data_IF_173297747904
#
_entry.id   IF_173297747904
#
_cell.length_a   1.000
_cell.length_b   1.000
_cell.length_c   1.000
_cell.angle_alpha   90.00
_cell.angle_beta   90.00
_cell.angle_gamma   90.00
#
_symmetry.space_group_name_H-M   'P 1'
#
loop_
_entity.id
_entity.type
_entity.pdbx_description
1 polymer ?
#
# COMPACT_ATOMS: atom_id res chain seq x y z
N UNK A 1 0.77 -0.68 36.28
CA UNK A 1 1.14 0.33 35.31
C UNK A 1 -0.43 0.23 34.45
N UNK A 2 -0.83 1.12 33.89
CA UNK A 2 -1.78 1.80 33.49
C UNK A 2 -2.15 2.24 32.61
N UNK A 3 -2.32 2.02 31.06
CA UNK A 3 -2.27 2.35 29.77
C UNK A 3 -3.80 2.35 29.05
N UNK A 4 -3.93 4.06 29.31
CA UNK A 4 -5.53 4.51 28.88
C UNK A 4 -5.29 3.62 27.60
N UNK A 5 -6.82 3.02 27.28
CA UNK A 5 -7.28 2.94 26.20
C UNK A 5 -6.81 4.10 24.59
N UNK A 6 -6.51 3.76 23.22
CA UNK A 6 -5.89 4.47 22.14
C UNK A 6 -4.73 5.22 22.32
N UNK A 7 -4.21 5.24 23.61
CA UNK A 7 -2.69 5.23 23.55
C UNK A 7 -2.10 4.84 22.80
N UNK A 8 -0.81 6.10 22.19
CA UNK A 8 0.18 5.05 21.87
C UNK A 8 1.44 5.38 22.64
N UNK A 9 2.13 3.99 23.03
CA UNK A 9 2.84 3.17 23.71
C UNK A 9 4.06 3.15 23.36
N UNK A 10 5.52 3.27 23.56
CA UNK A 10 6.71 2.24 23.72
C UNK A 10 6.47 0.79 23.72
N UNK A 11 6.97 0.16 22.46
CA UNK A 11 7.05 -1.33 22.83
C UNK A 11 7.44 -2.17 24.16
N UNK A 12 8.53 -2.02 23.99
CA UNK A 12 8.90 -2.21 25.75
C UNK A 12 7.63 -1.93 26.87
N UNK A 13 6.94 -1.12 26.69
CA UNK A 13 6.00 -0.39 27.54
C UNK A 13 4.75 -1.43 27.82
N UNK A 14 4.54 -1.40 26.80
CA UNK A 14 3.38 -2.67 26.08
C UNK A 14 3.97 -3.26 27.13
N UNK A 15 4.86 -4.29 25.91
CA UNK A 15 4.94 -5.59 27.01
C UNK A 15 5.36 -5.50 28.20
N UNK A 16 6.26 -4.77 28.85
CA UNK A 16 5.83 -4.54 30.26
C UNK A 16 4.87 -4.50 30.57
N UNK A 17 3.62 -4.62 30.73
CA UNK A 17 2.01 -5.14 31.44
C UNK A 17 1.56 -6.32 31.69
N UNK A 18 2.61 -7.38 30.96
CA UNK A 18 2.51 -8.90 31.50
C UNK A 18 3.19 -9.10 32.93
N UNK A 19 3.72 -7.83 33.54
CA UNK A 19 3.82 -7.95 34.91
C UNK A 19 5.97 -8.81 35.13
N UNK A 20 5.95 -8.49 35.67
CA UNK A 20 7.59 -8.70 36.24
C UNK A 20 7.44 -10.46 36.15
N UNK A 21 8.51 -10.99 35.61
CA UNK A 21 9.03 -12.24 35.23
C UNK A 21 8.31 -12.79 34.04
N UNK A 22 7.26 -12.01 33.30
CA UNK A 22 7.03 -12.23 31.91
C UNK A 22 7.98 -13.16 30.69
N UNK A 23 7.28 -13.78 30.58
CA UNK A 23 8.44 -14.73 28.92
C UNK A 23 8.15 -13.36 28.17
N UNK A 24 9.28 -12.94 27.37
CA UNK A 24 8.68 -12.06 26.08
C UNK A 24 9.32 -13.34 24.94
N UNK A 25 8.38 -13.08 23.78
CA UNK A 25 8.18 -14.08 22.49
C UNK A 25 7.85 -13.57 21.40
N UNK A 26 8.32 -13.54 20.43
CA UNK A 26 8.63 -13.07 18.89
C UNK A 26 7.92 -14.14 17.99
N UNK A 27 6.91 -13.57 17.56
CA UNK A 27 6.30 -14.45 15.92
C UNK A 27 6.65 -13.84 15.13
N UNK A 28 5.51 -14.42 13.79
CA UNK A 28 6.48 -13.80 12.52
C UNK A 28 6.44 -12.04 12.48
N UNK A 29 4.58 -11.84 12.71
CA UNK A 29 3.94 -10.49 12.55
C UNK A 29 3.26 -10.09 13.63
N UNK A 30 3.76 -10.97 14.98
CA UNK A 30 3.08 -10.55 16.67
C UNK A 30 4.26 -10.67 17.30
N UNK A 31 4.45 -9.61 18.67
CA UNK A 31 5.18 -9.71 19.81
C UNK A 31 4.45 -10.59 20.99
N UNK A 32 4.38 -10.84 21.60
CA UNK A 32 4.12 -11.42 22.94
C UNK A 32 4.65 -11.33 24.23
N UNK A 33 4.01 -11.39 25.21
CA UNK A 33 4.57 -11.39 26.82
C UNK A 33 4.09 -12.24 27.55
N UNK A 34 4.36 -13.14 28.23
CA UNK A 34 3.47 -13.88 28.72
C UNK A 34 3.57 -13.81 30.38
N UNK A 35 2.68 -13.52 31.08
CA UNK A 35 2.61 -13.56 32.66
C UNK A 35 1.97 -14.33 33.18
N UNK A 36 1.99 -13.82 34.56
CA UNK A 36 1.36 -14.69 35.44
C UNK A 36 -0.40 -15.31 35.12
N UNK A 37 -0.81 -13.90 35.26
CA UNK A 37 -2.40 -13.79 34.81
C UNK A 37 -2.71 -13.01 33.88
N UNK A 38 -1.55 -12.55 33.33
CA UNK A 38 -1.93 -11.38 31.49
C UNK A 38 -1.16 -12.08 30.96
N UNK A 39 -1.88 -11.91 29.50
CA UNK A 39 -1.29 -12.17 28.09
C UNK A 39 -1.18 -10.68 27.16
N UNK A 40 0.17 -10.19 26.68
CA UNK A 40 0.26 -9.13 25.85
C UNK A 40 0.30 -9.73 24.62
N UNK A 41 -0.45 -9.42 23.47
CA UNK A 41 -0.32 -9.47 22.19
C UNK A 41 -0.06 -8.19 21.33
N UNK A 42 1.17 -7.66 20.21
CA UNK A 42 1.26 -6.41 19.69
C UNK A 42 1.15 -7.29 18.60
N UNK A 43 0.31 -6.57 17.59
CA UNK A 43 0.62 -7.34 16.22
C UNK A 43 -0.56 -6.14 15.37
N UNK A 44 -0.39 -6.60 14.09
CA UNK A 44 -1.64 -5.71 12.94
C UNK A 44 -2.96 -6.11 13.04
N UNK A 45 -3.62 -4.44 13.29
CA UNK A 45 -5.46 -4.92 13.17
C UNK A 45 -5.42 -4.59 11.96
N UNK A 46 -6.33 -5.25 10.98
CA UNK A 46 -6.96 -4.72 10.05
C UNK A 46 -8.77 -4.67 9.43
N UNK A 47 -9.16 -4.61 10.91
CA UNK A 47 -10.73 -4.61 11.51
C UNK A 47 -10.68 -3.55 12.70
N UNK A 48 -12.05 -3.50 12.55
CA UNK A 48 -12.37 -2.25 13.77
C UNK A 48 -13.03 -2.76 15.16
N UNK A 49 -13.26 -4.05 14.81
CA UNK A 49 -13.94 -5.15 15.62
C UNK A 49 -13.07 -6.02 16.09
N UNK A 50 -12.10 -5.87 15.56
CA UNK A 50 -11.25 -7.97 15.68
C UNK A 50 -9.61 -6.93 14.90
N UNK A 51 -8.98 -8.26 16.26
CA UNK A 51 -7.43 -8.55 15.74
C UNK A 51 -7.39 -9.86 15.19
N UNK A 52 -7.02 -10.13 14.01
CA UNK A 52 -6.49 -11.64 13.65
C UNK A 52 -5.13 -12.06 14.20
N UNK A 53 -4.37 -12.57 14.25
CA UNK A 53 -3.04 -13.16 14.23
C UNK A 53 -3.22 -14.36 13.46
N UNK A 54 -1.97 -14.57 12.99
CA UNK A 54 -2.27 -16.00 12.07
C UNK A 54 -0.66 -16.89 12.40
N UNK A 55 -0.89 -18.16 12.24
CA UNK A 55 0.25 -18.84 12.52
C UNK A 55 1.63 -18.12 11.92
N UNK A 56 3.19 -18.64 12.58
CA UNK A 56 3.20 -19.59 13.25
C UNK A 56 3.01 -19.15 15.14
N UNK A 57 2.35 -19.64 15.81
CA UNK A 57 2.03 -18.95 17.62
C UNK A 57 3.48 -20.22 18.43
N UNK A 58 3.67 -19.07 19.55
CA UNK A 58 5.25 -20.11 19.85
C UNK A 58 3.82 -20.85 20.94
N UNK A 59 4.58 -22.14 21.07
CA UNK A 59 4.11 -23.47 22.03
C UNK A 59 3.49 -22.39 23.73
N UNK A 60 4.21 -21.39 23.98
CA UNK A 60 3.35 -21.29 25.51
C UNK A 60 2.52 -20.39 24.99
N UNK A 61 2.45 -19.59 24.35
CA UNK A 61 0.88 -18.82 24.00
C UNK A 61 -0.25 -19.69 23.74
N UNK A 62 -0.03 -20.64 22.64
CA UNK A 62 -0.87 -21.73 22.77
C UNK A 62 -1.47 -22.29 23.83
N UNK A 63 -0.52 -22.89 24.54
CA UNK A 63 -0.94 -23.70 26.06
C UNK A 63 -1.28 -22.61 27.15
N UNK A 64 -1.00 -21.41 27.18
CA UNK A 64 -1.84 -20.61 27.81
C UNK A 64 -3.67 -20.03 27.29
N UNK A 65 -3.61 -20.02 26.33
CA UNK A 65 -4.67 -20.02 25.66
C UNK A 65 -5.30 -21.09 25.92
N UNK A 66 -5.29 -21.75 25.52
CA UNK A 66 -6.15 -23.58 25.64
C UNK A 66 -6.34 -23.86 26.79
N UNK A 67 -5.76 -23.41 28.17
CA UNK A 67 -5.69 -23.72 29.40
C UNK A 67 -7.37 -23.13 29.69
N UNK A 68 -7.93 -23.70 31.15
CA UNK A 68 -9.20 -23.60 31.59
C UNK A 68 -8.88 -22.06 32.03
N UNK A 69 -7.84 -22.08 32.75
CA UNK A 69 -8.14 -20.72 33.34
C UNK A 69 -7.62 -19.47 32.30
N UNK A 70 -7.98 -19.24 31.07
CA UNK A 70 -7.61 -18.26 30.46
C UNK A 70 -7.16 -16.68 30.97
N UNK A 71 -5.83 -16.11 30.70
CA UNK A 71 -5.37 -15.04 31.13
C UNK A 71 -6.16 -13.65 30.23
N UNK A 72 -6.33 -12.50 30.85
CA UNK A 72 -6.40 -11.68 30.72
C UNK A 72 -5.79 -11.17 29.09
N UNK A 73 -5.99 -11.06 28.00
CA UNK A 73 -5.45 -10.95 26.56
C UNK A 73 -6.07 -9.42 26.26
N UNK A 74 -4.58 -8.38 26.63
CA UNK A 74 -4.35 -6.98 26.51
C UNK A 74 -3.84 -7.03 24.64
N UNK A 75 -4.47 -6.30 24.31
CA UNK A 75 -3.98 -6.47 22.73
C UNK A 75 -3.42 -4.77 22.25
N UNK A 76 -2.52 -5.01 21.37
CA UNK A 76 -2.01 -3.51 20.62
C UNK A 76 -1.61 -3.74 18.95
N UNK A 77 -1.93 -2.66 18.81
CA UNK A 77 -1.67 -2.42 17.41
C UNK A 77 -0.51 -2.19 17.35
N UNK A 78 0.18 -2.11 16.40
CA UNK A 78 1.37 -2.28 15.74
C UNK A 78 1.38 -1.04 15.23
N UNK A 79 1.82 -0.09 14.89
CA UNK A 79 2.05 1.19 14.51
C UNK A 79 3.56 1.63 14.27
N UNK A 80 4.18 2.47 13.33
CA UNK A 80 5.42 2.82 13.27
C UNK A 80 5.86 3.69 14.09
N UNK A 81 4.87 4.51 14.53
CA UNK A 81 5.63 5.26 16.21
C UNK A 81 5.21 4.52 17.19
N UNK A 82 4.44 3.71 17.67
CA UNK A 82 5.20 3.10 18.88
C UNK A 82 3.80 1.70 18.78
N UNK A 83 2.94 1.55 20.07
CA UNK A 83 1.71 0.54 20.21
C UNK A 83 0.74 1.39 20.33
N UNK A 84 -0.85 1.16 19.64
CA UNK A 84 -1.60 1.77 20.02
C UNK A 84 -2.29 0.55 20.67
N UNK A 85 -2.47 1.31 21.78
CA UNK A 85 -3.67 0.58 23.26
C UNK A 85 -5.10 0.37 22.81
N UNK A 86 -5.24 -1.49 22.60
CA UNK A 86 -7.06 -1.76 22.13
C UNK A 86 -7.57 -1.91 23.25
N UNK A 87 -6.97 -1.72 24.63
CA UNK A 87 -7.48 -2.74 25.71
C UNK A 87 -7.65 -4.06 25.65
N UNK A 88 -8.07 -4.52 26.54
CA UNK A 88 -8.64 -5.96 26.83
C UNK A 88 -9.67 -7.08 25.47
N UNK A 89 -9.17 -7.58 25.50
CA UNK A 89 -9.96 -8.69 24.30
C UNK A 89 -10.83 -9.05 25.54
N UNK A 90 -12.30 -9.15 24.92
CA UNK A 90 -13.77 -9.26 25.49
C UNK A 90 -13.78 -10.93 24.77
N UNK A 91 -13.29 -11.25 24.14
CA UNK A 91 -13.26 -12.31 23.33
C UNK A 91 -12.10 -12.97 22.36
N UNK A 92 -11.82 -14.42 22.69
CA UNK A 92 -10.83 -14.72 21.87
C UNK A 92 -10.83 -15.96 21.83
N UNK A 93 -11.10 -16.26 20.18
CA UNK A 93 -11.36 -17.57 19.50
C UNK A 93 -10.21 -17.77 18.92
N UNK A 94 -9.93 -19.12 19.19
CA UNK A 94 -8.87 -19.88 19.16
C UNK A 94 -9.25 -21.24 17.74
N UNK A 95 -8.68 -20.98 16.12
CA UNK A 95 -9.23 -21.99 15.27
C UNK A 95 -8.02 -22.88 15.17
N UNK A 96 -8.14 -23.78 14.78
CA UNK A 96 -7.24 -25.10 15.14
C UNK A 96 -7.30 -25.49 13.48
N UNK A 97 -6.14 -26.01 12.65
CA UNK A 97 -6.53 -26.57 10.96
C UNK A 97 -5.07 -27.78 11.66
N UNK A 98 -5.13 -29.01 10.90
CA UNK A 98 -4.69 -30.38 11.46
C UNK A 98 -4.50 -30.70 12.63
N UNK A 99 -4.60 -29.56 14.16
CA UNK A 99 -4.54 -29.94 15.31
C UNK A 99 -3.17 -29.18 15.56
N UNK A 100 -3.29 -28.41 15.04
CA UNK A 100 -1.65 -27.23 14.78
C UNK A 100 -2.95 -25.68 15.27
N UNK A 101 -2.90 -24.91 16.29
CA UNK A 101 -3.61 -23.60 16.06
C UNK A 101 -2.89 -22.95 15.01
N UNK A 102 -3.74 -22.35 14.46
CA UNK A 102 -3.79 -21.60 12.95
C UNK A 102 -4.05 -20.37 13.06
N UNK A 103 -5.05 -20.26 14.11
CA UNK A 103 -5.44 -18.38 13.88
C UNK A 103 -6.56 -18.32 15.33
N UNK A 104 -5.92 -16.86 15.75
CA UNK A 104 -6.15 -16.58 17.09
C UNK A 104 -7.23 -15.33 16.94
N UNK A 105 -8.26 -14.63 17.03
CA UNK A 105 -9.21 -13.85 16.69
C UNK A 105 -9.52 -12.98 18.00
N UNK A 106 -9.07 -11.89 18.40
CA UNK A 106 -9.46 -11.20 20.04
C UNK A 106 -10.62 -10.13 19.23
N UNK A 107 -11.40 -10.52 20.01
CA UNK A 107 -12.33 -9.20 19.57
C UNK A 107 -12.55 -8.09 21.22
N UNK A 108 -13.09 -7.05 20.63
CA UNK A 108 -12.70 -5.80 21.55
C UNK A 108 -14.25 -5.79 21.96
N UNK A 109 -14.80 -5.08 22.93
CA UNK A 109 -15.76 -4.46 23.29
C UNK A 109 -16.08 -2.90 22.53
N UNK A 110 -15.13 -1.98 22.97
CA UNK A 110 -14.94 -0.53 22.69
C UNK A 110 -14.41 -1.17 20.73
N UNK A 111 -15.30 -0.64 19.50
CA UNK A 111 -14.30 -0.60 18.14
C UNK A 111 -13.35 0.23 18.25
N UNK A 112 -12.41 -0.15 17.27
CA UNK A 112 -10.94 0.75 17.12
C UNK A 112 -11.75 1.54 16.49
N UNK A 113 -11.67 3.13 16.32
CA UNK A 113 -11.70 4.16 16.12
C UNK A 113 -11.27 3.87 14.50
N UNK A 114 -11.77 4.44 13.28
CA UNK A 114 -11.59 3.88 12.41
C UNK A 114 -9.98 4.99 12.01
N UNK A 115 -10.06 6.29 12.01
CA UNK A 115 -9.07 7.02 12.53
C UNK A 115 -7.68 6.31 13.07
N UNK A 116 -7.74 5.72 13.80
CA UNK A 116 -6.98 4.84 14.73
C UNK A 116 -6.40 3.55 14.00
N UNK A 117 -7.35 2.65 13.36
CA UNK A 117 -6.62 1.40 12.78
C UNK A 117 -6.20 2.11 11.25
N UNK A 118 -4.62 1.50 11.21
CA UNK A 118 -3.68 1.72 10.39
C UNK A 118 -3.13 3.37 10.25
N UNK A 119 -2.57 3.86 11.14
CA UNK A 119 -1.53 5.20 11.41
C UNK A 119 -0.57 4.80 10.78
N UNK A 120 -0.65 3.87 9.78
CA UNK A 120 0.31 4.99 8.13
C UNK A 120 -0.95 4.68 6.89
N UNK A 121 -1.99 5.77 6.84
CA UNK A 121 -2.96 5.65 6.09
C UNK A 121 -1.59 6.90 5.55
N UNK A 122 -1.25 6.53 3.77
CA UNK A 122 -0.66 7.56 3.09
C UNK A 122 -1.11 8.64 3.55
N UNK A 123 0.06 10.21 4.13
CA UNK A 123 -0.73 11.23 4.36
C UNK A 123 -1.37 11.98 2.66
N UNK A 124 -1.40 12.65 2.04
CA UNK A 124 -1.98 13.43 1.48
C UNK A 124 -1.58 14.81 0.71
N UNK A 125 -0.43 15.16 1.79
CA UNK A 125 0.53 16.12 1.44
C UNK A 125 1.35 16.23 0.39
N UNK A 126 1.95 15.08 -0.40
CA UNK A 126 2.54 15.20 -1.33
C UNK A 126 1.52 15.40 -2.39
N UNK A 127 -0.04 15.39 -2.58
CA UNK A 127 -0.74 15.95 -3.54
C UNK A 127 -0.68 17.60 -3.84
N UNK A 128 0.18 18.16 -2.61
CA UNK A 128 -0.18 19.61 -2.71
C UNK A 128 1.48 19.89 -3.95
N UNK A 129 2.49 19.39 -3.51
CA UNK A 129 3.74 19.14 -4.34
C UNK A 129 3.58 18.65 -6.02
N UNK A 130 2.50 17.80 -6.00
CA UNK A 130 2.64 17.07 -7.26
C UNK A 130 2.38 18.06 -8.51
N UNK A 131 1.91 19.13 -8.79
CA UNK A 131 1.63 20.21 -9.68
C UNK A 131 3.30 21.56 -9.91
N UNK A 132 4.18 20.85 -9.11
CA UNK A 132 5.34 22.22 -8.94
C UNK A 132 6.59 21.18 -8.74
N UNK A 133 6.17 20.57 -7.27
CA UNK A 133 7.62 19.23 -7.21
C UNK A 133 7.04 17.95 -7.79
N UNK A 134 6.90 16.97 -8.67
CA UNK A 134 6.61 16.22 -9.47
C UNK A 134 7.54 14.73 -8.33
N UNK A 135 8.55 15.28 -8.27
CA UNK A 135 9.61 14.18 -7.70
C UNK A 135 9.08 14.26 -6.46
N UNK A 136 9.55 15.19 -5.34
CA UNK A 136 8.85 15.05 -4.30
C UNK A 136 8.07 14.38 -3.95
N UNK A 137 6.75 14.69 -4.49
CA UNK A 137 5.24 14.41 -4.68
C UNK A 137 5.40 12.66 -4.52
N UNK A 138 6.35 12.24 -5.72
CA UNK A 138 6.48 10.51 -6.04
C UNK A 138 7.76 10.19 -4.84
N UNK A 139 8.33 10.98 -4.10
CA UNK A 139 9.55 10.21 -2.98
C UNK A 139 8.23 10.17 -1.57
N UNK A 140 7.12 11.62 -1.61
CA UNK A 140 6.59 11.36 0.01
C UNK A 140 5.16 9.83 -0.72
N UNK A 141 5.12 10.03 -1.95
CA UNK A 141 4.01 9.03 -1.76
C UNK A 141 4.68 7.70 -1.41
N UNK A 142 5.34 7.09 -2.53
CA UNK A 142 6.35 5.94 -2.26
C UNK A 142 6.68 5.69 -0.46
N UNK A 143 6.96 6.50 -0.05
CA UNK A 143 7.50 6.20 1.07
C UNK A 143 6.21 6.50 1.95
N UNK A 144 5.48 6.86 1.92
CA UNK A 144 3.72 6.42 2.81
C UNK A 144 3.25 5.12 2.18
N UNK A 145 3.12 5.10 0.70
CA UNK A 145 2.23 3.91 0.44
C UNK A 145 3.06 2.76 0.58
N UNK A 146 4.69 2.54 0.56
CA UNK A 146 5.38 1.56 0.81
C UNK A 146 5.89 1.74 2.27
N UNK A 147 5.65 2.51 3.12
CA UNK A 147 5.90 2.33 4.12
C UNK A 147 6.32 1.17 5.21
N UNK A 148 5.70 -0.08 5.13
CA UNK A 148 5.47 -0.98 5.09
C UNK A 148 6.19 -2.44 5.15
N UNK A 149 6.97 -1.87 3.44
CA UNK A 149 7.91 -2.73 3.04
C UNK A 149 9.65 -1.82 3.24
N UNK A 150 10.58 -2.46 3.96
CA UNK A 150 11.54 -2.67 4.57
C UNK A 150 12.42 -2.51 3.39
N UNK A 151 13.17 -1.26 3.38
CA UNK A 151 13.84 -1.14 1.97
C UNK A 151 15.45 -1.98 2.07
N UNK A 152 14.99 -3.25 1.19
CA UNK A 152 16.52 -4.47 1.37
C UNK A 152 17.85 -3.73 0.34
N UNK A 153 18.51 -3.72 0.46
CA UNK A 153 19.47 -4.00 -0.56
C UNK A 153 20.41 -2.98 -1.08
N UNK A 154 21.75 -3.31 -1.74
CA UNK A 154 22.70 -1.86 -2.05
C UNK A 154 21.63 -1.11 -3.15
N UNK A 155 21.72 -0.12 -3.26
CA UNK A 155 21.15 1.14 -4.23
C UNK A 155 22.00 0.55 -5.67
N UNK A 156 21.39 0.09 -6.41
CA UNK A 156 22.03 0.15 -8.39
C UNK A 156 22.51 1.26 -8.68
N UNK A 157 23.60 1.07 -9.04
CA UNK A 157 24.45 3.09 -9.68
C UNK A 157 23.12 2.79 -11.16
N UNK A 158 22.51 4.15 -10.29
CA UNK A 158 21.81 4.72 -11.82
C UNK A 158 22.42 5.53 -12.24
N UNK A 159 21.89 5.69 -13.63
CA UNK A 159 22.37 6.74 -14.67
C UNK A 159 20.90 7.37 -15.28
N UNK A 160 21.73 8.63 -15.76
CA UNK A 160 20.63 9.31 -16.20
C UNK A 160 20.10 10.24 -15.72
N UNK A 161 18.93 11.01 -15.79
CA UNK A 161 18.58 12.35 -14.97
C UNK A 161 18.08 12.23 -14.29
N UNK A 162 18.11 13.42 -12.96
CA UNK A 162 17.55 13.56 -11.57
C UNK A 162 16.29 12.89 -11.86
N UNK A 163 14.65 12.95 -12.11
CA UNK A 163 14.01 12.00 -11.61
C UNK A 163 13.65 10.95 -11.91
N UNK A 164 14.76 10.15 -12.92
CA UNK A 164 15.15 8.84 -12.80
C UNK A 164 15.87 8.50 -11.37
N UNK A 165 16.73 9.33 -11.24
CA UNK A 165 17.71 8.34 -10.39
C UNK A 165 16.93 8.52 -9.03
N UNK A 166 16.26 9.85 -8.57
CA UNK A 166 15.36 9.77 -7.54
C UNK A 166 14.12 8.77 -7.42
N UNK A 167 13.37 8.15 -8.23
CA UNK A 167 12.35 7.03 -8.37
C UNK A 167 13.23 6.05 -8.33
N UNK A 168 14.65 5.90 -8.80
CA UNK A 168 14.95 4.34 -8.24
C UNK A 168 15.67 4.27 -6.52
N UNK A 169 15.79 5.44 -6.20
CA UNK A 169 16.26 5.63 -5.05
C UNK A 169 15.29 5.23 -3.74
N UNK A 170 13.52 6.14 -4.30
CA UNK A 170 12.95 6.17 -3.52
C UNK A 170 12.07 4.41 -3.73
N UNK A 171 12.45 4.21 -4.47
CA UNK A 171 11.48 2.81 -4.98
C UNK A 171 12.89 1.40 -4.37
N UNK A 172 14.00 1.74 -4.19
CA UNK A 172 15.04 1.19 -3.53
C UNK A 172 14.64 -0.17 -2.45
N UNK A 173 14.80 -1.35 -2.78
CA UNK A 173 14.49 -1.88 -1.86
C UNK A 173 12.92 -2.72 -1.38
N UNK A 174 11.94 -1.81 -3.00
CA UNK A 174 10.38 -1.81 -3.00
C UNK A 174 9.98 -2.52 -4.26
N UNK A 175 10.53 -3.61 -4.66
CA UNK A 175 10.28 -4.45 -6.07
C UNK A 175 8.93 -4.14 -6.02
N UNK A 176 7.50 -3.85 -5.13
CA UNK A 176 6.58 -3.63 -5.52
C UNK A 176 6.25 -2.13 -5.80
N UNK A 177 7.23 -0.83 -5.63
CA UNK A 177 6.94 0.14 -6.31
C UNK A 177 7.05 0.15 -8.10
N UNK A 178 8.24 -1.12 -8.47
CA UNK A 178 7.61 -1.44 -10.02
C UNK A 178 6.84 -1.62 -10.40
N UNK A 179 5.99 -2.40 -9.36
CA UNK A 179 4.70 -2.94 -10.16
C UNK A 179 5.08 -4.50 -10.80
N UNK A 180 3.79 -5.60 -11.44
CA UNK A 180 4.07 -6.65 -12.12
C UNK A 180 4.55 -6.40 -13.77
N UNK A 181 3.76 -5.89 -13.88
CA UNK A 181 3.63 -5.23 -15.35
C UNK A 181 4.44 -4.55 -15.99
N UNK A 182 5.14 -3.23 -15.54
CA UNK A 182 6.00 -2.21 -15.68
C UNK A 182 7.15 -2.45 -15.18
N UNK A 183 8.21 -2.30 -15.94
CA UNK A 183 10.19 -1.97 -16.09
C UNK A 183 10.01 -0.63 -16.25
N UNK A 184 11.11 0.11 -15.08
CA UNK A 184 12.27 1.23 -15.52
C UNK A 184 13.29 0.65 -15.38
N UNK A 185 14.21 1.17 -15.64
CA UNK A 185 15.65 0.67 -16.34
C UNK A 185 16.53 1.69 -15.35
N UNK A 186 17.44 0.98 -14.53
CA UNK A 186 18.09 1.96 -13.97
C UNK A 186 19.50 2.53 -14.77
N UNK A 187 19.49 1.62 -15.96
CA UNK A 187 20.14 1.99 -16.82
C UNK A 187 19.89 2.64 -18.21
N UNK A 188 19.32 3.39 -18.58
CA UNK A 188 18.48 3.89 -19.53
C UNK A 188 19.27 2.99 -21.16
N UNK A 189 18.49 2.62 -21.88
CA UNK A 189 19.40 1.90 -23.05
C UNK A 189 19.44 2.81 -24.27
N UNK A 190 20.66 3.05 -25.13
CA UNK A 190 20.65 4.01 -26.28
C UNK A 190 20.83 2.53 -27.39
N UNK A 191 20.58 3.46 -28.58
CA UNK A 191 20.24 2.63 -30.02
C UNK A 191 18.78 2.57 -30.17
N UNK A 192 17.56 3.20 -29.76
CA UNK A 192 16.54 4.21 -30.30
C UNK A 192 16.78 4.42 -31.80
N UNK A 193 16.12 4.09 -32.94
CA UNK A 193 16.50 4.78 -33.96
C UNK A 193 16.58 6.65 -34.34
N UNK A 194 15.52 6.73 -33.81
CA UNK A 194 15.45 8.46 -33.54
C UNK A 194 16.32 8.80 -32.31
N UNK A 195 17.14 8.47 -32.28
CA UNK A 195 18.02 8.88 -30.74
C UNK A 195 17.93 9.13 -29.83
N UNK A 196 16.75 8.33 -29.73
CA UNK A 196 16.23 8.51 -27.83
C UNK A 196 16.47 7.31 -27.23
N UNK A 197 16.34 7.18 -25.85
CA UNK A 197 17.42 6.66 -24.62
C UNK A 197 16.34 5.78 -24.49
N UNK A 198 15.73 4.24 -24.30
CA UNK A 198 14.99 3.14 -24.08
C UNK A 198 14.84 3.05 -22.36
N UNK A 199 14.29 3.72 -21.26
CA UNK A 199 14.16 3.62 -20.36
C UNK A 199 13.48 2.75 -19.51
N UNK A 200 12.62 2.26 -20.02
CA UNK A 200 11.23 1.24 -19.59
C UNK A 200 11.05 0.24 -20.73
N UNK A 201 10.02 -0.62 -20.10
CA UNK A 201 8.78 -1.55 -20.72
C UNK A 201 7.89 -1.59 -20.05
N UNK A 202 6.38 -1.57 -20.56
CA UNK A 202 5.14 -2.03 -19.84
C UNK A 202 4.53 -3.31 -20.86
N UNK A 203 3.75 -4.41 -19.99
CA UNK A 203 3.14 -5.19 -20.46
C UNK A 203 3.70 -6.64 -20.89
N UNK A 204 5.26 -6.76 -20.52
CA UNK A 204 6.44 -7.60 -20.97
C UNK A 204 6.43 -7.50 -21.88
N UNK A 205 7.14 -5.92 -22.40
CA UNK A 205 7.20 -5.64 -23.87
C UNK A 205 6.28 -4.77 -25.11
N UNK A 206 5.03 -4.96 -24.90
CA UNK A 206 4.04 -4.90 -25.61
C UNK A 206 4.63 -3.23 -25.88
N UNK A 207 4.74 -2.54 -25.37
CA UNK A 207 4.99 -0.81 -25.25
C UNK A 207 6.88 -0.90 -24.91
N UNK A 208 7.27 0.40 -25.55
CA UNK A 208 8.66 1.08 -24.78
C UNK A 208 8.52 2.23 -24.07
N UNK A 209 9.30 2.40 -22.84
CA UNK A 209 9.38 3.86 -22.81
C UNK A 209 10.55 4.55 -23.20
N UNK A 210 10.51 5.22 -24.11
CA UNK A 210 11.37 6.40 -24.03
C UNK A 210 11.31 7.43 -23.81
N UNK A 211 12.83 7.55 -23.74
CA UNK A 211 13.10 9.87 -23.74
C UNK A 211 14.16 9.89 -24.64
N UNK A 212 13.87 11.70 -24.45
CA UNK A 212 15.32 12.68 -24.52
C UNK A 212 16.58 12.43 -23.95
N UNK A 213 17.78 11.87 -24.88
CA UNK A 213 18.89 11.49 -24.46
C UNK A 213 19.63 13.17 -23.30
N UNK A 214 19.14 13.59 -23.39
CA UNK A 214 19.45 15.33 -23.32
C UNK A 214 18.20 16.00 -21.88
N UNK A 215 19.30 16.40 -21.29
CA UNK A 215 17.96 17.42 -20.35
C UNK A 215 17.90 17.30 -18.99
N UNK A 216 17.51 18.18 -17.75
CA UNK A 216 17.17 17.54 -16.45
C UNK A 216 16.00 16.89 -16.53
N UNK A 217 15.30 17.06 -17.06
CA UNK A 217 14.23 16.67 -16.88
C UNK A 217 13.12 16.13 -18.61
N UNK A 218 13.54 15.38 -19.23
CA UNK A 218 13.70 15.33 -20.36
C UNK A 218 11.74 14.70 -20.73
N UNK A 219 11.57 14.69 -22.05
CA UNK A 219 10.45 14.29 -22.46
C UNK A 219 10.69 12.84 -22.91
N UNK A 220 8.90 12.14 -22.65
CA UNK A 220 9.07 10.89 -22.17
C UNK A 220 7.71 10.30 -23.66
N UNK A 221 7.91 9.49 -24.11
CA UNK A 221 7.33 9.03 -25.50
C UNK A 221 7.05 7.75 -25.49
N UNK A 222 5.70 6.81 -25.65
CA UNK A 222 5.81 5.07 -25.64
C UNK A 222 6.18 5.14 -27.43
N UNK A 223 6.93 4.07 -27.57
CA UNK A 223 6.82 3.02 -28.77
C UNK A 223 6.05 1.44 -29.00
N UNK A 224 5.66 1.40 -29.74
CA UNK A 224 4.35 0.40 -29.55
C UNK A 224 2.97 0.44 -29.52
N UNK A 225 2.95 2.13 -28.54
CA UNK A 225 1.14 2.09 -28.23
C UNK A 225 0.81 2.84 -29.24
N UNK A 226 1.21 3.23 -30.31
CA UNK A 226 0.72 3.67 -31.58
C UNK A 226 1.15 3.03 -32.92
N UNK A 227 1.07 3.70 -33.92
CA UNK A 227 2.02 3.50 -35.33
C UNK A 227 2.71 4.38 -35.56
N UNK A 228 2.91 5.25 -34.53
CA UNK A 228 3.82 6.22 -34.47
C UNK A 228 4.54 6.60 -33.35
N UNK A 229 5.77 6.73 -32.90
CA UNK A 229 6.03 7.20 -31.72
C UNK A 229 5.29 8.37 -31.09
N UNK A 230 4.86 8.53 -29.63
CA UNK A 230 3.80 8.96 -29.30
C UNK A 230 4.23 9.72 -27.90
N UNK A 231 4.60 11.22 -27.78
CA UNK A 231 4.72 11.58 -27.00
C UNK A 231 3.84 11.66 -25.68
N UNK A 232 4.06 11.66 -24.86
CA UNK A 232 3.53 11.86 -23.62
C UNK A 232 3.14 13.54 -23.06
N UNK A 233 2.27 13.76 -22.44
CA UNK A 233 1.82 15.04 -22.05
C UNK A 233 2.87 15.65 -21.03
N UNK A 234 3.02 14.84 -20.14
CA UNK A 234 3.94 15.04 -18.89
C UNK A 234 5.23 14.71 -19.44
N UNK A 235 6.57 15.60 -18.53
CA UNK A 235 7.71 14.82 -18.87
C UNK A 235 7.91 14.17 -17.70
N UNK A 236 9.32 13.50 -18.05
CA UNK A 236 9.91 12.47 -17.13
C UNK A 236 9.69 12.12 -15.46
N UNK A 237 10.01 13.19 -14.66
CA UNK A 237 8.91 13.51 -13.65
C UNK A 237 7.87 13.59 -13.34
N UNK A 238 6.72 14.20 -14.03
CA UNK A 238 5.29 13.98 -13.93
C UNK A 238 4.84 12.54 -14.25
N UNK A 239 5.53 11.78 -15.31
CA UNK A 239 5.14 10.21 -15.76
C UNK A 239 5.74 9.69 -14.79
N UNK A 240 7.14 9.32 -14.00
CA UNK A 240 7.11 8.84 -12.99
C UNK A 240 5.98 8.74 -11.90
N UNK A 241 5.67 10.14 -11.57
CA UNK A 241 5.28 10.28 -9.95
C UNK A 241 3.36 9.26 -10.80
N UNK A 242 3.13 9.59 -12.07
CA UNK A 242 1.99 9.09 -12.86
C UNK A 242 2.06 7.46 -12.64
N UNK A 243 3.19 6.85 -13.33
CA UNK A 243 3.39 5.30 -13.63
C UNK A 243 3.46 5.08 -12.24
N UNK A 244 3.86 5.22 -11.33
CA UNK A 244 4.01 5.09 -9.53
C UNK A 244 1.97 4.93 -8.90
N UNK A 245 1.86 5.54 -9.06
CA UNK A 245 0.76 6.18 -8.84
C UNK A 245 -0.53 4.83 -9.64
N UNK A 246 -0.44 4.69 -11.05
CA UNK A 246 -0.95 3.46 -11.71
C UNK A 246 -0.56 2.08 -11.51
N UNK A 247 0.81 1.99 -11.08
CA UNK A 247 1.06 0.51 -10.57
C UNK A 247 0.32 0.54 -8.88
N UNK A 248 0.17 1.05 -8.52
CA UNK A 248 -0.32 1.51 -7.07
C UNK A 248 -2.04 0.76 -7.34
N UNK A 249 -2.54 1.53 -8.32
CA UNK A 249 -3.63 1.41 -8.57
C UNK A 249 -4.25 -0.16 -9.24
N UNK A 250 -3.59 -0.61 -10.63
CA UNK A 250 -3.30 -1.79 -11.18
C UNK A 250 -3.07 -2.81 -10.34
N UNK A 251 -1.30 -3.22 -10.16
CA UNK A 251 -0.74 -3.86 -9.56
C UNK A 251 -0.87 -4.06 -8.13
N UNK A 252 -1.78 -3.58 -7.40
CA UNK A 252 -1.93 -3.51 -6.12
C UNK A 252 -2.20 -4.36 -5.50
N UNK A 253 -1.89 -4.95 -3.99
CA UNK A 253 -2.48 -6.15 -3.51
C UNK A 253 -4.11 -6.37 -3.40
N UNK A 254 -4.42 -5.04 -2.86
CA UNK A 254 -6.06 -4.98 -3.03
C UNK A 254 -6.16 -3.85 -3.91
N UNK A 255 -7.37 -4.34 -4.71
CA UNK A 255 -8.07 -3.47 -5.75
C UNK A 255 -8.92 -4.18 -6.63
N UNK A 256 -9.08 -3.52 -7.56
CA UNK A 256 -9.92 -4.27 -8.96
C UNK A 256 -10.04 -3.23 -10.03
N UNK A 257 -10.45 -4.11 -10.90
CA UNK A 257 -10.90 -3.23 -12.37
C UNK A 257 -12.02 -3.34 -12.91
N UNK A 258 -12.82 -2.73 -12.79
CA UNK A 258 -13.94 -2.66 -13.48
C UNK A 258 -14.80 -1.77 -14.66
N UNK A 259 -14.93 -2.09 -15.31
CA UNK A 259 -15.77 -0.72 -16.28
C UNK A 259 -17.32 -0.13 -15.82
N UNK A 260 -16.66 0.76 -15.80
CA UNK A 260 -17.80 2.02 -14.79
C UNK A 260 -18.59 2.66 -15.89
N UNK A 261 -20.15 3.11 -15.65
CA UNK A 261 -20.60 3.98 -16.11
C UNK A 261 -20.29 5.69 -15.57
N UNK A 262 -20.64 7.10 -16.28
CA UNK A 262 -20.47 8.12 -15.23
C UNK A 262 -20.88 8.27 -14.27
N UNK A 263 -22.31 7.83 -13.86
CA UNK A 263 -22.91 7.66 -12.32
C UNK A 263 -21.54 7.13 -11.18
N UNK A 264 -21.12 5.66 -11.88
CA UNK A 264 -20.79 4.93 -10.88
C UNK A 264 -19.28 5.74 -10.80
N UNK A 265 -18.45 5.89 -11.69
CA UNK A 265 -17.55 6.64 -11.31
C UNK A 265 -16.99 8.09 -10.64
N UNK A 266 -18.72 8.50 -10.77
CA UNK A 266 -18.55 10.24 -10.01
C UNK A 266 -18.33 9.18 -8.07
N UNK A 267 -19.10 8.26 -8.22
CA UNK A 267 -19.36 7.90 -6.70
C UNK A 267 -18.05 7.91 -6.09
N UNK A 268 -16.58 7.01 -6.77
CA UNK A 268 -16.27 6.25 -6.52
C UNK A 268 -14.69 7.30 -6.11
N UNK A 269 -15.06 8.49 -7.47
CA UNK A 269 -14.28 9.58 -7.63
C UNK A 269 -14.13 10.80 -6.42
N UNK A 270 -15.77 10.99 -5.82
CA UNK A 270 -16.11 12.27 -5.24
C UNK A 270 -15.39 12.27 -3.81
N UNK A 271 -14.98 11.38 -2.84
CA UNK A 271 -14.46 11.66 -1.73
C UNK A 271 -12.87 12.02 -2.11
N UNK A 272 -12.11 11.67 -3.36
CA UNK A 272 -11.00 11.84 -3.50
C UNK A 272 -10.71 13.22 -4.27
N UNK A 273 -8.98 13.02 -4.10
CA UNK A 273 -8.78 14.72 -5.31
C UNK A 273 -8.22 14.40 -6.52
N UNK A 274 -8.27 14.77 -7.35
CA UNK A 274 -7.56 14.87 -8.73
C UNK A 274 -6.12 14.81 -8.22
N UNK A 275 -5.48 14.55 -8.85
CA UNK A 275 -3.71 14.48 -8.93
C UNK A 275 -3.65 15.56 -10.32
N UNK A 276 -2.89 17.14 -10.17
CA UNK A 276 -2.90 17.89 -10.81
C UNK A 276 -2.08 17.85 -11.70
N UNK A 277 -2.03 16.79 -12.60
CA UNK A 277 -0.71 16.53 -13.92
C UNK A 277 -1.72 16.51 -15.25
N UNK A 278 -1.54 16.42 -15.94
CA UNK A 278 -1.90 16.01 -17.38
C UNK A 278 -2.26 14.69 -17.78
N UNK A 279 -3.85 14.20 -18.24
CA UNK A 279 -3.70 13.17 -18.38
C UNK A 279 -3.12 12.12 -19.03
N UNK A 280 -2.21 11.11 -18.49
CA UNK A 280 -1.73 9.69 -19.16
C UNK A 280 -2.46 8.89 -20.38
N UNK A 281 -1.48 9.03 -20.98
CA UNK A 281 -2.08 8.18 -23.11
C UNK A 281 -2.37 6.76 -22.34
N UNK A 282 -2.08 5.68 -21.39
CA UNK A 282 -2.24 4.75 -21.08
C UNK A 282 -2.98 4.59 -19.50
N UNK A 283 -3.55 3.74 -19.11
CA UNK A 283 -4.10 2.34 -20.29
C UNK A 283 -5.38 3.10 -21.12
N UNK A 284 -5.48 4.10 -20.59
CA UNK A 284 -6.86 4.81 -21.85
C UNK A 284 -6.13 6.22 -22.43
N UNK A 285 -6.77 7.26 -23.04
CA UNK A 285 -6.23 8.00 -23.66
C UNK A 285 -6.16 9.47 -23.34
N UNK A 286 -7.06 9.30 -21.85
CA UNK A 286 -7.10 10.25 -21.20
C UNK A 286 -7.44 9.84 -19.76
N UNK A 287 -6.51 8.95 -19.25
CA UNK A 287 -6.26 8.25 -18.21
C UNK A 287 -6.26 9.39 -16.86
N UNK A 288 -6.62 9.81 -15.98
CA UNK A 288 -6.55 10.80 -14.48
C UNK A 288 -6.35 9.37 -13.64
N UNK A 289 -5.31 9.69 -12.43
CA UNK A 289 -5.33 9.93 -11.34
C UNK A 289 -6.12 10.44 -10.51
N UNK A 290 -6.75 9.81 -9.44
CA UNK A 290 -7.27 10.42 -8.36
C UNK A 290 -6.81 9.73 -7.05
N UNK A 291 -6.86 10.43 -5.68
CA UNK A 291 -5.66 9.81 -4.66
C UNK A 291 -6.86 10.23 -3.69
N UNK A 292 -6.94 9.14 -2.63
CA UNK A 292 -7.42 9.50 -1.20
C UNK A 292 -6.96 9.00 -0.21
N UNK A 293 -7.28 8.95 1.28
CA UNK A 293 -6.67 8.16 2.36
C UNK A 293 -6.46 7.08 1.70
N UNK A 294 -5.00 6.42 1.58
CA UNK A 294 -5.25 4.85 1.54
C UNK A 294 -5.60 4.53 0.09
N UNK A 295 -5.68 5.37 -0.45
CA UNK A 295 -6.74 4.76 -2.16
C UNK A 295 -5.86 5.44 -3.39
N UNK A 296 -6.14 4.67 -4.48
CA UNK A 296 -5.55 5.34 -5.52
C UNK A 296 -6.48 4.89 -6.74
N UNK A 297 -7.02 6.04 -7.60
CA UNK A 297 -7.34 5.39 -8.64
C UNK A 297 -7.22 5.87 -10.05
N UNK A 298 -7.21 5.31 -10.80
CA UNK A 298 -6.92 5.09 -12.16
C UNK A 298 -8.20 5.27 -13.09
N UNK A 299 -8.37 5.83 -14.06
CA UNK A 299 -9.66 5.86 -14.80
C UNK A 299 -9.38 7.03 -16.13
N UNK A 300 -9.55 6.46 -17.18
CA UNK A 300 -9.66 6.88 -18.59
C UNK A 300 -10.89 7.14 -18.42
N UNK A 301 -10.87 8.80 -18.89
CA UNK A 301 -11.81 9.42 -18.90
C UNK A 301 -12.38 10.09 -20.78
N UNK A 302 -12.29 9.27 -21.57
CA UNK A 302 -12.61 9.06 -22.78
C UNK A 302 -14.06 9.21 -22.70
N UNK A 303 -14.51 9.95 -24.00
CA UNK A 303 -15.89 10.31 -23.88
C UNK A 303 -17.05 9.28 -24.23
N UNK A 304 -16.78 8.01 -23.99
CA UNK A 304 -16.77 6.71 -24.11
C UNK A 304 -18.13 6.43 -22.83
N UNK A 305 -19.42 5.36 -23.77
CA UNK A 305 -20.21 5.37 -22.19
C UNK A 305 -19.94 4.62 -20.94
N UNK A 306 -18.24 3.92 -21.36
CA UNK A 306 -18.09 3.43 -19.95
C UNK A 306 -16.33 3.54 -19.96
N UNK A 307 -16.25 3.72 -18.49
CA UNK A 307 -14.60 4.31 -17.99
C UNK A 307 -14.15 2.64 -17.77
N UNK A 308 -13.12 2.79 -18.51
CA UNK A 308 -11.76 1.41 -17.68
C UNK A 308 -11.40 2.24 -16.24
N UNK A 309 -11.31 1.56 -15.13
CA UNK A 309 -11.47 2.14 -13.76
C UNK A 309 -10.74 1.31 -12.97
N UNK A 310 -9.42 1.55 -12.49
CA UNK A 310 -8.01 0.12 -11.42
C UNK A 310 -8.45 1.48 -9.89
N UNK A 311 -8.47 0.29 -9.20
CA UNK A 311 -8.55 0.58 -7.98
C UNK A 311 -7.60 0.43 -7.40
N UNK A 312 -6.66 0.82 -6.80
CA UNK A 312 -6.15 0.58 -5.17
C UNK A 312 -5.78 0.81 -4.35
N UNK A 313 -6.14 0.06 -3.05
CA UNK A 313 -6.30 -0.08 -1.67
C UNK A 313 -5.22 -0.66 -0.94
N UNK A 314 -4.89 0.17 0.52
CA UNK A 314 -3.55 -0.04 0.96
C UNK A 314 -4.92 -0.79 2.29
N UNK A 315 -6.07 -1.00 2.71
CA UNK A 315 -6.59 -1.59 3.84
C UNK A 315 -8.01 -2.78 3.59
N UNK A 316 -7.95 -3.75 3.99
CA UNK A 316 -8.65 -4.58 3.64
C UNK A 316 -10.42 -3.75 3.80
N UNK A 317 -10.44 -2.79 4.76
CA UNK A 317 -11.81 -1.86 5.15
C UNK A 317 -12.34 -1.27 4.10
N UNK A 318 -11.38 -0.58 3.31
CA UNK A 318 -11.92 0.20 2.34
C UNK A 318 -11.92 -0.54 0.35
N UNK A 319 -11.56 -1.94 0.70
CA UNK A 319 -12.31 -2.79 -0.07
C UNK A 319 -13.71 -3.52 -0.19
N UNK A 320 -13.85 -3.49 1.53
CA UNK A 320 -14.98 -3.91 1.71
C UNK A 320 -16.20 -2.76 1.25
N UNK A 321 -15.55 -1.80 1.78
CA UNK A 321 -16.75 -0.69 0.80
C UNK A 321 -16.81 -0.34 -0.52
N UNK A 322 -15.74 -0.75 -0.82
CA UNK A 322 -15.77 -0.64 -3.20
C UNK A 322 -16.89 -1.75 -3.43
N UNK A 323 -16.91 -3.04 -2.22
CA UNK A 323 -17.46 -4.59 -3.11
C UNK A 323 -19.17 -3.90 -2.52
N UNK A 324 -19.29 -3.22 -1.48
CA UNK A 324 -20.31 -2.95 -1.38
C UNK A 324 -20.58 -1.82 -2.21
N UNK A 325 -20.56 -1.12 -3.12
CA UNK A 325 -20.90 -0.20 -4.49
C UNK A 325 -21.44 -0.59 -5.56
N UNK A 326 -21.71 -2.32 -5.66
CA UNK A 326 -22.06 -2.86 -6.75
C UNK A 326 -21.37 -2.63 -7.90
N UNK A 327 -20.53 -2.43 -7.91
CA UNK A 327 -19.78 -2.65 -9.56
C UNK A 327 -19.07 -3.84 -10.32
N UNK A 328 -19.66 -3.63 -11.71
CA UNK A 328 -19.33 -4.41 -12.31
C UNK A 328 -17.86 -5.18 -12.27
N UNK A 329 -17.10 -6.01 -11.84
CA UNK A 329 -15.78 -5.56 -11.23
C UNK A 329 -15.13 -7.49 -12.34
N UNK A 330 -14.53 -7.01 -12.93
CA UNK A 330 -13.60 -7.69 -14.29
C UNK A 330 -12.42 -8.04 -13.20
N UNK A 331 -11.99 -7.60 -12.18
CA UNK A 331 -10.88 -8.63 -11.10
C UNK A 331 -11.14 -7.48 -10.16
N UNK A 332 -11.28 -8.00 -9.02
CA UNK A 332 -11.37 -7.86 -8.00
C UNK A 332 -10.78 -8.60 -6.72
N UNK A 333 -9.53 -8.49 -6.04
CA UNK A 333 -9.34 -9.12 -4.77
C UNK A 333 -10.30 -9.51 -3.59
N UNK A 334 -10.40 -10.81 -3.53
CA UNK A 334 -11.09 -11.94 -2.64
C UNK A 334 -10.65 -11.09 -1.17
N UNK A 335 -10.61 -10.35 -0.71
CA UNK A 335 -10.66 -9.88 1.05
C UNK A 335 -11.18 -10.55 1.74
#
# INVERSE_FOLDING_TARGET
MEIELWSVVAEPEALALAGPGATLLTGTDAAFAVGADTLVVIGRSDSDAAMVLSEPFPELVEQRLAGMLRPAVHAFARLPGGCLALGIARDTELSYRRGALHDIRLRFETPIPPDLLGQATPGLDWLDLAGHDPVGAMERFIAGWYAGIEPAGELPAVTGPAPLRAFHRAAAGRPEVYGRSCRIFAEPLPGHPDGLLTFGQEGDGVFTLLMESQGADPRVFYDGLSDRLLPERERLAGYLLQATLARAAMDGPLGGMAFVDRPQARRVIAPLRRVPLRPMRWPSLFTRCYAGPGMVVVIGEDDADWYEMYVGVRQPGLLRRLRKLGLDWESFTDG
#
